data_IF_972658140121
#
_entry.id   IF_972658140121
#
_cell.length_a   1.000
_cell.length_b   1.000
_cell.length_c   1.000
_cell.angle_alpha   90.00
_cell.angle_beta   90.00
_cell.angle_gamma   90.00
#
_symmetry.space_group_name_H-M   'P 1'
#
loop_
_entity.id
_entity.type
_entity.pdbx_description
1 polymer ?
#
# COMPACT_ATOMS: atom_id res chain seq x y z
N UNK A 1 32.45 -16.42 9.44
CA UNK A 1 31.79 -16.70 10.45
C UNK A 1 31.00 -15.22 10.16
N UNK A 2 29.75 -15.47 9.77
CA UNK A 2 28.40 -14.36 9.90
C UNK A 2 28.29 -13.96 10.89
N UNK A 3 28.38 -12.83 11.84
CA UNK A 3 28.00 -11.70 13.31
C UNK A 3 26.60 -11.63 12.45
N UNK A 4 25.55 -12.31 13.29
CA UNK A 4 24.04 -12.05 13.53
C UNK A 4 24.50 -11.04 14.25
N UNK A 5 23.96 -9.74 14.03
CA UNK A 5 23.81 -8.37 14.64
C UNK A 5 22.13 -8.94 15.46
N UNK A 6 21.97 -9.43 16.54
CA UNK A 6 20.85 -9.31 17.42
C UNK A 6 20.31 -8.08 17.96
N UNK A 7 19.66 -7.17 16.92
CA UNK A 7 18.63 -5.73 17.74
C UNK A 7 17.96 -6.67 18.59
N UNK A 8 18.22 -6.13 20.14
CA UNK A 8 16.73 -5.66 21.06
C UNK A 8 16.03 -5.45 20.61
N UNK A 9 14.96 -6.61 20.39
CA UNK A 9 12.96 -6.20 20.60
C UNK A 9 13.01 -5.31 22.04
N UNK A 10 12.41 -4.65 21.74
CA UNK A 10 11.96 -3.68 22.97
C UNK A 10 10.75 -4.24 23.87
N UNK A 11 10.76 -4.66 25.03
CA UNK A 11 9.37 -5.17 25.80
C UNK A 11 8.47 -4.39 25.52
N UNK A 12 7.78 -5.14 25.26
CA UNK A 12 5.87 -4.86 24.68
C UNK A 12 4.84 -4.04 25.33
N UNK A 13 5.40 -3.47 26.83
CA UNK A 13 4.86 -2.88 28.11
C UNK A 13 5.44 -1.33 27.92
N UNK A 14 6.14 -0.88 26.96
CA UNK A 14 6.78 0.18 26.98
C UNK A 14 6.48 1.03 25.45
N UNK A 15 6.65 0.02 24.34
CA UNK A 15 5.53 0.20 23.52
C UNK A 15 4.54 0.61 23.65
N UNK A 16 3.51 0.12 23.78
CA UNK A 16 1.98 0.22 24.53
C UNK A 16 1.76 1.69 25.17
N UNK A 17 3.11 1.71 26.13
CA UNK A 17 2.67 3.31 26.81
C UNK A 17 3.10 4.41 26.23
N UNK A 18 4.13 4.36 25.23
CA UNK A 18 4.23 5.62 24.20
C UNK A 18 2.94 5.49 22.99
N UNK A 19 2.27 4.40 22.20
CA UNK A 19 1.63 4.50 21.67
C UNK A 19 0.52 5.39 22.00
N UNK A 20 -0.06 4.68 23.62
CA UNK A 20 -0.94 5.68 23.93
C UNK A 20 -0.91 7.02 24.18
N UNK A 21 0.39 7.69 24.87
CA UNK A 21 0.76 8.77 24.51
C UNK A 21 0.85 9.75 23.51
N UNK A 22 1.22 8.96 22.60
CA UNK A 22 1.17 9.56 20.87
C UNK A 22 -0.29 9.86 20.67
N UNK A 23 -1.06 8.44 21.03
CA UNK A 23 -2.65 8.75 20.13
C UNK A 23 -3.07 10.01 21.06
N UNK A 24 -2.92 10.21 22.25
CA UNK A 24 -3.43 11.90 23.20
C UNK A 24 -2.70 13.02 22.68
N UNK A 25 -1.72 12.89 21.78
CA UNK A 25 -1.13 14.16 21.10
C UNK A 25 -1.99 14.63 19.96
N UNK A 26 -1.98 15.74 19.70
CA UNK A 26 -1.89 16.64 18.74
C UNK A 26 -0.97 17.13 17.48
N UNK A 27 -0.78 16.83 16.62
CA UNK A 27 -0.57 17.91 15.86
C UNK A 27 -1.33 19.12 15.28
N UNK A 28 -0.67 19.98 14.90
CA UNK A 28 -1.82 21.45 13.89
C UNK A 28 -2.13 20.84 12.92
N UNK A 29 -3.07 21.41 12.64
CA UNK A 29 -3.82 21.16 11.15
C UNK A 29 -3.25 21.95 10.25
N UNK A 30 -2.65 21.20 8.94
CA UNK A 30 -2.06 21.21 8.19
C UNK A 30 -2.42 21.33 6.35
N UNK A 31 -2.64 22.32 6.08
CA UNK A 31 -2.89 22.32 4.51
C UNK A 31 -2.06 21.87 3.03
N UNK A 32 -2.07 20.81 3.20
CA UNK A 32 -1.60 20.50 1.75
C UNK A 32 -1.22 21.64 0.97
N UNK A 33 0.54 21.97 0.65
CA UNK A 33 0.90 22.91 0.09
C UNK A 33 1.35 22.10 -1.44
N UNK A 34 1.84 22.94 -2.54
CA UNK A 34 1.96 22.20 -3.85
C UNK A 34 3.15 21.31 -3.63
N UNK A 35 3.44 20.13 -4.37
CA UNK A 35 4.43 19.44 -4.53
C UNK A 35 5.32 20.18 -5.01
N UNK A 36 6.66 20.26 -4.41
CA UNK A 36 7.86 20.83 -5.00
C UNK A 36 8.94 19.92 -5.18
N UNK A 37 9.29 19.32 -6.30
CA UNK A 37 9.99 18.08 -6.66
C UNK A 37 11.38 18.56 -6.18
N UNK A 38 11.83 19.77 -5.77
CA UNK A 38 13.35 19.97 -5.26
C UNK A 38 13.18 19.35 -3.52
N UNK A 39 12.53 18.93 -3.20
CA UNK A 39 12.02 18.91 -1.57
C UNK A 39 12.30 17.30 -1.37
N UNK A 40 13.72 17.33 -1.98
CA UNK A 40 14.34 15.38 -1.24
C UNK A 40 14.16 15.02 0.04
N UNK A 41 13.40 13.90 0.35
CA UNK A 41 13.44 13.61 2.00
C UNK A 41 14.72 12.85 2.54
N UNK A 42 15.17 13.63 3.35
CA UNK A 42 16.15 13.11 4.01
C UNK A 42 16.63 11.84 4.22
N UNK A 43 17.47 11.27 4.08
CA UNK A 43 18.22 9.74 4.21
C UNK A 43 17.70 9.24 5.77
N UNK A 44 17.91 10.44 6.97
CA UNK A 44 17.27 9.77 8.04
C UNK A 44 16.09 9.76 8.71
N UNK A 45 15.11 10.22 7.58
CA UNK A 45 13.21 10.11 7.41
C UNK A 45 13.37 8.62 7.10
N UNK A 46 13.82 8.70 5.63
CA UNK A 46 13.83 7.91 5.05
C UNK A 46 13.62 6.33 5.69
N UNK A 47 15.02 6.50 6.44
CA UNK A 47 15.38 5.18 7.06
C UNK A 47 14.46 4.66 8.14
N UNK A 48 13.95 6.18 8.91
CA UNK A 48 13.11 5.54 10.06
C UNK A 48 11.63 5.14 9.68
N UNK A 49 11.47 5.64 8.59
CA UNK A 49 10.31 5.07 7.92
C UNK A 49 10.35 3.46 6.99
N UNK A 50 11.45 3.35 7.16
CA UNK A 50 11.81 2.27 6.33
C UNK A 50 12.36 0.83 7.69
N UNK A 51 12.76 1.33 8.63
CA UNK A 51 13.26 0.11 9.26
C UNK A 51 12.49 -0.14 11.23
N UNK A 52 11.23 0.52 10.97
CA UNK A 52 10.18 0.10 12.26
C UNK A 52 11.02 1.14 13.17
N UNK A 53 11.60 2.45 13.19
CA UNK A 53 12.54 3.56 14.07
C UNK A 53 10.92 4.38 14.27
N UNK A 54 9.83 4.28 14.92
CA UNK A 54 9.14 4.30 15.43
C UNK A 54 9.13 5.43 16.22
N UNK A 55 9.97 5.37 17.43
CA UNK A 55 10.17 6.40 18.51
C UNK A 55 11.31 7.51 18.03
N UNK A 56 12.31 7.42 17.05
CA UNK A 56 12.90 8.02 16.20
C UNK A 56 11.92 9.23 15.38
N UNK A 57 11.12 8.63 14.83
CA UNK A 57 10.00 9.12 13.65
C UNK A 57 9.50 10.27 14.65
N UNK A 58 9.00 9.49 15.32
CA UNK A 58 7.85 10.57 16.44
C UNK A 58 8.39 11.48 17.10
N UNK A 59 9.80 11.09 17.69
CA UNK A 59 10.14 12.31 18.26
C UNK A 59 10.84 13.57 17.53
N UNK A 60 11.36 12.99 16.33
CA UNK A 60 11.88 13.77 14.72
C UNK A 60 10.80 14.51 14.48
N UNK A 61 9.39 14.16 14.54
CA UNK A 61 8.23 15.30 14.18
C UNK A 61 7.72 15.71 15.27
N UNK A 62 7.56 15.67 16.57
CA UNK A 62 7.07 15.96 17.69
C UNK A 62 8.64 17.01 18.06
N UNK A 63 9.69 17.23 17.34
CA UNK A 63 10.24 18.44 18.14
C UNK A 63 10.90 19.93 16.97
N UNK A 64 9.60 19.39 15.90
CA UNK A 64 9.73 20.32 14.82
C UNK A 64 8.93 21.10 15.38
N UNK A 65 9.17 22.59 15.51
CA UNK A 65 8.92 23.60 15.97
C UNK A 65 8.19 24.80 15.00
N UNK A 66 8.12 23.97 14.01
CA UNK A 66 7.79 25.08 12.44
C UNK A 66 6.68 24.24 11.93
N UNK A 67 5.57 24.63 12.03
CA UNK A 67 4.33 24.21 10.99
C UNK A 67 4.78 24.20 9.64
N UNK A 68 5.45 24.97 9.17
CA UNK A 68 5.66 24.74 7.51
C UNK A 68 6.94 23.57 7.55
N UNK A 69 7.77 23.63 8.62
CA UNK A 69 8.58 22.52 8.18
C UNK A 69 8.15 21.01 8.60
N UNK A 70 6.73 20.96 9.60
CA UNK A 70 6.17 19.61 9.63
C UNK A 70 5.48 19.18 8.32
N UNK A 71 4.88 20.41 7.75
CA UNK A 71 3.75 20.41 6.73
C UNK A 71 4.89 19.85 5.76
N UNK A 72 6.16 20.50 5.25
CA UNK A 72 7.03 20.26 4.12
C UNK A 72 7.25 18.73 4.35
N UNK A 73 7.99 18.03 5.31
CA UNK A 73 8.03 16.52 5.47
C UNK A 73 7.19 15.78 5.04
N UNK A 74 5.91 16.10 5.99
CA UNK A 74 4.78 15.21 5.80
C UNK A 74 3.63 15.03 4.67
N UNK A 75 3.89 16.20 3.66
CA UNK A 75 3.38 16.28 2.26
C UNK A 75 3.97 17.04 0.97
N UNK A 76 5.17 17.55 1.02
CA UNK A 76 6.10 17.88 0.04
C UNK A 76 7.42 17.08 0.02
N UNK A 77 7.74 16.49 0.85
CA UNK A 77 9.15 15.75 0.73
C UNK A 77 8.89 14.54 0.55
N UNK A 78 9.95 13.65 -0.86
CA UNK A 78 9.59 12.26 -1.80
C UNK A 78 11.12 11.92 -1.63
N UNK A 79 11.03 10.42 -1.83
CA UNK A 79 11.95 9.79 -2.56
C UNK A 79 12.16 10.47 -3.54
N UNK A 80 13.84 9.79 -4.29
CA UNK A 80 13.72 10.03 -5.88
C UNK A 80 12.18 9.65 -7.37
N UNK A 81 11.50 8.93 -6.03
CA UNK A 81 10.25 8.49 -6.95
C UNK A 81 9.13 8.81 -6.31
N UNK A 82 9.07 9.80 -5.91
CA UNK A 82 7.77 10.50 -5.35
C UNK A 82 7.25 10.20 -4.13
N UNK A 83 7.81 9.02 -3.53
CA UNK A 83 7.04 8.38 -2.27
C UNK A 83 7.25 8.98 -1.03
N UNK A 84 5.98 9.43 0.03
CA UNK A 84 6.59 10.13 0.68
C UNK A 84 6.37 8.93 1.62
N UNK A 85 6.26 9.35 3.08
CA UNK A 85 6.26 8.66 4.60
C UNK A 85 6.20 7.23 4.51
N UNK A 86 4.74 7.60 4.01
CA UNK A 86 3.47 6.62 4.11
C UNK A 86 3.99 5.59 3.53
N UNK A 87 4.57 6.30 2.13
CA UNK A 87 5.04 4.88 0.76
C UNK A 87 5.86 4.22 1.09
N UNK A 88 6.87 5.06 1.90
CA UNK A 88 8.24 3.79 2.16
C UNK A 88 7.58 2.81 3.62
N UNK A 89 7.19 3.18 4.26
CA UNK A 89 6.80 2.82 5.76
C UNK A 89 5.90 1.55 5.06
N UNK A 90 5.13 2.02 4.10
CA UNK A 90 4.03 0.74 3.85
C UNK A 90 4.70 -0.23 2.46
N UNK A 91 5.69 0.06 1.92
CA UNK A 91 6.45 -0.86 0.82
C UNK A 91 7.47 -1.88 1.77
N UNK A 92 7.76 -0.75 3.08
CA UNK A 92 8.90 -1.92 3.95
C UNK A 92 8.03 -2.80 4.89
N UNK A 93 6.80 -2.63 4.85
CA UNK A 93 6.06 -3.41 6.40
C UNK A 93 5.77 -2.65 7.15
N UNK A 94 6.37 -1.76 7.69
CA UNK A 94 5.92 -1.12 8.88
C UNK A 94 5.02 -0.25 9.60
N UNK A 95 4.21 -1.41 9.67
CA UNK A 95 2.83 -1.40 10.14
C UNK A 95 2.58 0.18 11.05
N UNK A 96 3.75 0.20 12.28
CA UNK A 96 3.43 0.63 13.77
C UNK A 96 3.46 2.06 13.16
N UNK A 97 4.85 2.31 11.97
CA UNK A 97 5.03 3.57 11.70
C UNK A 97 3.89 3.98 10.22
N UNK A 98 3.37 2.95 9.57
CA UNK A 98 1.99 3.59 9.09
C UNK A 98 0.55 3.87 9.76
N UNK A 99 0.68 3.07 10.54
CA UNK A 99 0.02 3.63 11.88
C UNK A 99 -0.46 5.18 12.36
N UNK A 100 0.56 5.39 12.84
CA UNK A 100 1.57 6.45 13.17
C UNK A 100 0.70 7.80 12.11
N UNK A 101 1.54 7.45 10.40
CA UNK A 101 0.94 8.52 9.68
C UNK A 101 -0.28 8.88 9.21
N UNK A 102 -0.74 7.91 9.21
CA UNK A 102 -2.43 7.72 8.98
C UNK A 102 -3.32 8.10 10.62
N UNK A 103 -2.92 8.03 11.64
CA UNK A 103 -3.84 8.71 12.55
C UNK A 103 -3.46 9.77 12.83
N UNK A 104 -2.64 10.63 12.15
CA UNK A 104 -2.20 11.94 12.50
C UNK A 104 -2.52 13.20 10.92
N UNK A 105 -2.28 11.98 9.88
CA UNK A 105 -1.50 12.98 8.93
C UNK A 105 -2.95 11.53 7.33
N UNK A 106 -4.08 11.67 7.68
CA UNK A 106 -4.80 10.39 7.19
C UNK A 106 -4.95 11.01 5.82
N UNK A 107 -4.61 12.17 5.35
CA UNK A 107 -5.00 12.48 4.14
C UNK A 107 -3.96 11.93 3.06
N UNK A 108 -2.78 11.27 3.81
CA UNK A 108 -1.24 11.04 2.95
C UNK A 108 -2.22 9.41 2.12
N UNK A 109 -3.53 8.98 3.18
CA UNK A 109 -3.64 7.79 2.49
C UNK A 109 -3.87 7.75 1.16
N UNK A 110 -4.29 9.06 0.24
CA UNK A 110 -4.75 9.15 -1.12
C UNK A 110 -3.67 9.94 -1.98
N UNK A 111 -2.26 10.21 -1.04
CA UNK A 111 -1.23 10.52 -1.78
C UNK A 111 -0.60 9.20 -2.70
N UNK A 112 -0.54 9.98 -4.28
CA UNK A 112 0.55 9.32 -4.76
C UNK A 112 1.99 9.66 -5.11
N UNK A 113 2.74 9.01 -5.44
CA UNK A 113 4.01 8.92 -6.40
C UNK A 113 4.00 8.94 -7.58
N UNK A 114 5.02 9.40 -7.89
CA UNK A 114 5.25 9.42 -9.66
C UNK A 114 4.99 8.48 -10.59
N UNK A 115 4.52 7.01 -9.91
CA UNK A 115 4.08 6.30 -10.49
C UNK A 115 2.57 5.96 -10.62
N UNK A 116 2.05 7.12 -9.69
CA UNK A 116 0.45 7.39 -9.69
C UNK A 116 0.12 6.13 -8.58
N UNK A 117 1.17 5.40 -8.22
CA UNK A 117 1.15 4.58 -6.96
C UNK A 117 0.30 5.10 -5.62
N UNK A 118 -0.49 4.34 -4.98
CA UNK A 118 -0.75 4.35 -3.62
C UNK A 118 0.00 3.98 -2.57
N UNK A 119 0.04 4.32 -1.48
CA UNK A 119 0.71 3.60 -0.13
C UNK A 119 0.49 2.02 -0.29
N UNK A 120 -0.90 1.44 -0.84
CA UNK A 120 -1.83 0.49 -0.54
C UNK A 120 -1.10 -0.48 -1.94
N UNK A 121 -0.83 0.40 -2.80
CA UNK A 121 0.02 -0.39 -4.32
C UNK A 121 1.36 -0.92 -3.52
N UNK A 122 1.98 -0.08 -3.14
CA UNK A 122 3.48 -0.74 -2.48
C UNK A 122 3.47 -1.57 -1.35
N UNK A 123 2.81 -1.30 -0.59
CA UNK A 123 2.26 -2.66 0.12
C UNK A 123 1.94 -3.74 -0.03
N UNK A 124 1.06 -4.18 -1.29
CA UNK A 124 0.63 -5.20 -1.82
C UNK A 124 1.27 -5.69 -3.05
N UNK A 125 1.78 -4.68 -3.61
CA UNK A 125 3.18 -5.18 -4.33
C UNK A 125 4.64 -5.56 -4.05
N UNK A 126 4.60 -5.44 -1.98
CA UNK A 126 5.58 -6.06 -1.57
C UNK A 126 5.40 -6.80 -0.65
N UNK A 127 4.10 -7.33 -0.69
CA UNK A 127 3.71 -8.29 0.09
C UNK A 127 3.28 -8.32 1.58
N UNK A 128 3.11 -6.99 1.74
CA UNK A 128 3.18 -6.39 3.40
C UNK A 128 1.52 -6.47 3.82
N UNK A 129 1.11 -7.72 4.36
CA UNK A 129 -0.17 -8.12 4.48
C UNK A 129 -0.45 -7.27 5.77
N UNK A 130 0.15 -7.40 6.76
CA UNK A 130 -0.09 -6.63 8.28
C UNK A 130 -0.41 -4.85 7.69
N UNK A 131 0.72 -4.73 6.84
CA UNK A 131 0.25 -2.95 6.65
C UNK A 131 -0.62 -2.84 5.74
N UNK A 132 -1.06 -4.20 4.64
CA UNK A 132 -2.23 -3.44 3.89
C UNK A 132 -3.77 -3.40 4.40
N UNK A 133 -3.48 -4.52 6.01
CA UNK A 133 -4.74 -4.57 6.76
C UNK A 133 -4.81 -2.96 7.26
N UNK A 134 -3.92 -2.72 7.77
CA UNK A 134 -3.80 -1.01 8.54
C UNK A 134 -4.29 -0.32 7.36
N UNK A 135 -3.87 -0.13 6.55
CA UNK A 135 -3.81 0.87 5.08
C UNK A 135 -5.62 0.77 5.15
N UNK A 136 -6.35 -0.42 4.83
CA UNK A 136 -8.00 -0.47 4.35
C UNK A 136 -8.30 0.12 5.52
N UNK A 137 -8.00 -0.62 7.20
CA UNK A 137 -8.92 -0.63 8.00
C UNK A 137 -9.14 1.09 8.24
N UNK A 138 -7.87 2.05 8.25
CA UNK A 138 -7.50 3.45 8.45
C UNK A 138 -8.96 4.12 7.32
N UNK A 139 -8.78 3.29 5.85
CA UNK A 139 -9.62 4.64 5.19
C UNK A 139 -11.07 4.13 5.26
N UNK A 140 -11.75 2.98 5.81
CA UNK A 140 -12.84 2.61 5.99
C UNK A 140 -13.43 3.22 7.59
N UNK A 141 -12.31 3.47 8.67
CA UNK A 141 -12.75 4.03 9.80
C UNK A 141 -12.98 5.79 9.79
N UNK A 142 -12.50 6.45 8.84
CA UNK A 142 -12.69 7.79 8.28
C UNK A 142 -13.92 8.02 8.35
N UNK A 143 -15.07 7.66 7.92
CA UNK A 143 -16.66 7.92 8.02
C UNK A 143 -17.10 8.75 7.15
N UNK A 144 -18.77 7.99 6.94
CA UNK A 144 -18.93 8.06 5.47
C UNK A 144 -19.27 9.61 5.08
N UNK A 145 -18.75 10.53 5.42
CA UNK A 145 -18.62 11.85 4.95
C UNK A 145 -17.70 12.77 4.40
N UNK A 146 -17.28 11.95 3.55
CA UNK A 146 -15.77 12.11 2.71
C UNK A 146 -16.05 11.14 1.86
N UNK A 147 -15.96 11.82 0.63
CA UNK A 147 -15.53 11.10 -0.96
C UNK A 147 -14.05 10.74 -1.13
N UNK A 148 -13.33 9.68 0.22
CA UNK A 148 -12.49 8.96 -0.13
C UNK A 148 -12.82 7.73 -1.24
N UNK A 149 -12.16 7.95 -1.93
CA UNK A 149 -12.28 7.11 -3.32
C UNK A 149 -11.93 5.81 -2.80
N UNK A 150 -12.58 4.83 -2.99
CA UNK A 150 -12.64 3.40 -2.79
C UNK A 150 -11.02 3.16 -3.10
N UNK A 151 -10.20 3.23 -2.08
CA UNK A 151 -8.62 2.91 -2.31
C UNK A 151 -8.38 1.89 -3.32
N UNK A 152 -9.02 0.63 -3.20
CA UNK A 152 -8.97 -0.27 -3.48
C UNK A 152 -9.06 -0.61 -4.87
N UNK A 153 -9.63 0.82 -5.91
CA UNK A 153 -10.04 0.82 -7.07
C UNK A 153 -9.16 1.89 -7.65
N UNK A 154 -8.64 2.52 -6.72
CA UNK A 154 -7.33 3.31 -7.14
C UNK A 154 -6.28 2.75 -7.98
N UNK A 155 -6.33 3.50 -9.51
CA UNK A 155 -5.80 2.83 -10.56
C UNK A 155 -3.98 3.45 -10.56
N UNK A 156 -2.93 3.10 -10.84
CA UNK A 156 -1.09 3.89 -10.99
C UNK A 156 -1.39 4.12 -12.56
N UNK A 157 -0.46 4.17 -12.27
CA UNK A 157 0.37 5.04 -13.59
C UNK A 157 -0.02 3.99 -14.88
N UNK A 158 -0.13 2.47 -14.80
CA UNK A 158 -0.22 1.17 -15.82
C UNK A 158 -1.33 0.83 -15.22
N UNK A 159 -2.35 1.42 -15.30
CA UNK A 159 -3.97 1.16 -14.63
C UNK A 159 -4.17 0.18 -13.54
N UNK A 160 -3.14 -0.51 -13.28
CA UNK A 160 -2.96 -1.78 -12.37
C UNK A 160 -3.36 -1.35 -10.87
N UNK A 161 -4.66 -1.84 -10.00
CA UNK A 161 -4.75 -1.95 -8.76
C UNK A 161 -4.27 -2.42 -8.06
N UNK A 162 -3.89 -2.13 -6.39
CA UNK A 162 -3.17 -2.86 -5.29
C UNK A 162 -3.61 -4.41 -5.78
N UNK A 163 -4.22 -4.96 -6.31
CA UNK A 163 -4.75 -6.36 -6.17
C UNK A 163 -3.88 -6.92 -7.73
N UNK A 164 -3.48 -6.08 -9.03
CA UNK A 164 -2.77 -6.53 -10.13
C UNK A 164 -1.41 -6.40 -9.46
N UNK A 165 -1.11 -5.52 -8.52
CA UNK A 165 0.41 -5.83 -7.81
C UNK A 165 0.80 -6.98 -6.94
N UNK A 166 -0.55 -7.05 -6.06
CA UNK A 166 -0.15 -8.40 -5.33
C UNK A 166 -0.07 -9.80 -6.23
N UNK A 167 -1.15 -9.88 -7.28
CA UNK A 167 -0.92 -10.92 -8.16
C UNK A 167 0.24 -10.97 -9.08
N UNK A 168 0.73 -9.92 -9.81
CA UNK A 168 1.80 -10.14 -10.62
C UNK A 168 3.20 -10.43 -9.98
N UNK A 169 2.80 -10.07 -8.56
CA UNK A 169 4.42 -10.06 -7.58
C UNK A 169 4.06 -11.48 -6.80
N UNK A 170 2.91 -12.58 -6.86
CA UNK A 170 2.56 -13.90 -6.59
C UNK A 170 2.61 -13.19 -5.06
N UNK A 171 2.23 -12.31 -4.61
CA UNK A 171 1.63 -11.95 -2.55
C UNK A 171 0.12 -12.61 -2.62
N UNK A 172 0.49 -14.00 -2.64
CA UNK A 172 -1.13 -14.77 -2.22
C UNK A 172 -2.08 -14.64 -1.06
N UNK A 173 -1.21 -13.97 -0.12
CA UNK A 173 -1.88 -13.70 1.37
C UNK A 173 -2.45 -12.50 1.27
N UNK A 174 -1.86 -11.35 0.70
CA UNK A 174 -2.23 -10.33 0.63
C UNK A 174 -3.19 -9.99 -0.77
N UNK A 175 -3.06 -10.70 -1.99
CA UNK A 175 -4.14 -10.95 -2.79
C UNK A 175 -5.28 -11.80 -2.32
N UNK A 176 -5.81 -12.77 -1.66
CA UNK A 176 -6.68 -13.11 -1.00
C UNK A 176 -7.39 -12.17 0.10
N UNK A 177 -6.41 -11.49 0.73
CA UNK A 177 -7.33 -10.51 1.59
C UNK A 177 -8.03 -9.29 0.60
N UNK A 178 -7.28 -8.15 -0.09
CA UNK A 178 -7.67 -8.12 -0.90
C UNK A 178 -9.10 -8.13 -1.70
N UNK A 179 -8.79 -9.19 -2.34
CA UNK A 179 -10.28 -10.03 -2.89
C UNK A 179 -11.56 -10.04 -1.84
N UNK A 180 -11.36 -10.71 -0.32
CA UNK A 180 -12.18 -10.56 0.56
C UNK A 180 -12.82 -9.27 0.89
N UNK A 181 -11.93 -8.31 0.39
CA UNK A 181 -12.19 -6.79 0.77
C UNK A 181 -13.53 -6.29 -0.69
N UNK A 182 -13.26 -6.70 -1.64
CA UNK A 182 -13.75 -6.31 -2.84
C UNK A 182 -13.47 -7.34 -3.86
N UNK A 183 -14.29 -8.15 -4.19
CA UNK A 183 -13.94 -9.57 -5.08
C UNK A 183 -14.60 -8.70 -6.59
N UNK A 184 -14.88 -7.81 -7.18
CA UNK A 184 -14.83 -7.31 -8.30
C UNK A 184 -13.73 -6.74 -8.88
N UNK A 185 -12.42 -6.76 -7.82
CA UNK A 185 -11.34 -6.31 -8.37
C UNK A 185 -10.59 -7.40 -8.98
N UNK A 186 -11.23 -8.55 -9.12
CA UNK A 186 -10.61 -9.78 -10.16
C UNK A 186 -10.74 -9.68 -11.61
N UNK A 187 -11.69 -8.85 -12.02
CA UNK A 187 -11.75 -8.35 -13.14
C UNK A 187 -11.78 -6.93 -13.43
N UNK A 188 -11.02 -5.83 -12.49
CA UNK A 188 -11.15 -4.78 -13.11
C UNK A 188 -9.85 -4.72 -14.33
N UNK A 189 -9.61 -4.08 -15.66
CA UNK A 189 -8.74 -3.90 -16.51
C UNK A 189 -7.62 -2.75 -15.78
N UNK A 190 -6.40 -3.15 -16.42
CA UNK A 190 -5.22 -2.46 -16.78
C UNK A 190 -5.38 -1.57 -17.61
N UNK A 191 -4.78 -0.59 -18.56
CA UNK A 191 -3.98 -0.04 -19.25
C UNK A 191 -4.19 -1.08 -20.77
N UNK A 192 -3.64 -2.17 -19.99
CA UNK A 192 -3.33 -3.31 -21.12
C UNK A 192 -4.55 -4.62 -21.22
N UNK A 193 -5.26 -4.02 -20.77
CA UNK A 193 -6.57 -4.65 -20.87
C UNK A 193 -6.55 -6.04 -19.98
N UNK A 194 -5.91 -6.09 -18.92
CA UNK A 194 -4.70 -7.17 -18.35
C UNK A 194 -5.86 -7.11 -16.69
N UNK A 195 -6.52 -8.25 -16.44
CA UNK A 195 -6.95 -8.35 -15.18
C UNK A 195 -6.18 -9.04 -14.60
N UNK A 196 -6.09 -8.90 -12.73
CA UNK A 196 -5.64 -9.67 -11.61
C UNK A 196 -5.65 -11.10 -12.02
N UNK A 197 -7.09 -11.54 -12.49
CA UNK A 197 -7.63 -13.25 -12.97
C UNK A 197 -6.47 -13.74 -14.38
N UNK A 198 -6.60 -12.28 -15.10
CA UNK A 198 -5.31 -12.58 -16.34
C UNK A 198 -4.05 -12.68 -15.99
N UNK A 199 -3.85 -12.48 -15.24
CA UNK A 199 -2.37 -11.99 -14.99
C UNK A 199 -1.67 -13.50 -13.68
N UNK A 200 -3.17 -14.01 -12.64
CA UNK A 200 -2.99 -15.18 -12.48
C UNK A 200 -2.89 -16.65 -13.24
N UNK A 201 -3.65 -16.37 -15.01
CA UNK A 201 -3.00 -17.95 -15.64
C UNK A 201 -1.99 -17.18 -16.79
N UNK A 202 -1.51 -16.20 -17.03
CA UNK A 202 -0.26 -15.99 -17.52
C UNK A 202 0.84 -16.40 -16.68
N UNK A 203 0.71 -16.25 -15.48
CA UNK A 203 1.83 -16.56 -14.52
C UNK A 203 1.82 -18.06 -14.35
N UNK A 204 0.64 -18.88 -14.75
CA UNK A 204 0.81 -20.54 -14.48
C UNK A 204 0.74 -20.49 -12.86
N UNK A 205 0.16 -19.50 -12.13
CA UNK A 205 0.21 -19.79 -10.65
C UNK A 205 -1.25 -20.18 -9.80
N UNK A 206 -1.62 -21.48 -9.93
CA UNK A 206 -2.81 -22.40 -9.75
C UNK A 206 -2.87 -21.73 -8.43
N UNK A 207 -2.11 -21.34 -7.78
CA UNK A 207 -2.94 -21.34 -6.10
C UNK A 207 -3.44 -19.78 -5.99
N UNK A 208 -2.56 -19.01 -7.12
CA UNK A 208 -3.37 -17.43 -7.19
C UNK A 208 -4.39 -17.58 -7.82
N UNK A 209 -4.44 -18.28 -9.02
CA UNK A 209 -6.05 -18.92 -9.39
C UNK A 209 -7.11 -19.03 -8.91
N UNK A 210 -6.46 -20.38 -7.77
CA UNK A 210 -7.41 -20.60 -6.31
C UNK A 210 -8.32 -19.82 -6.07
N UNK A 211 -7.36 -18.81 -5.63
CA UNK A 211 -7.53 -17.17 -4.60
C UNK A 211 -9.00 -16.24 -5.07
N UNK A 212 -8.46 -16.32 -6.31
CA UNK A 212 -9.60 -15.07 -6.76
C UNK A 212 -10.86 -15.69 -7.50
N UNK A 213 -10.70 -16.94 -7.84
CA UNK A 213 -11.77 -18.00 -8.30
C UNK A 213 -12.90 -17.82 -6.92
N UNK A 214 -12.22 -18.75 -6.03
CA UNK A 214 -12.99 -18.79 -4.44
C UNK A 214 -13.36 -17.90 -4.49
N UNK A 215 -13.51 -16.62 -4.70
CA UNK A 215 -13.61 -15.22 -4.24
C UNK A 215 -15.04 -14.49 -4.83
N UNK A 216 -15.20 -15.19 -6.07
CA UNK A 216 -16.13 -14.57 -6.79
C UNK A 216 -17.62 -15.88 -6.35
N UNK A 217 -18.40 -14.81 -6.00
CA UNK A 217 -20.02 -15.90 -5.97
C UNK A 217 -20.27 -16.88 -6.60
N UNK A 218 -20.93 -17.70 -6.61
CA UNK A 218 -21.22 -18.94 -7.50
C UNK A 218 -22.45 -18.63 -8.65
N UNK A 219 -22.60 -17.57 -8.74
CA UNK A 219 -24.08 -17.23 -9.50
C UNK A 219 -22.83 -16.40 -11.16
N UNK A 220 -22.06 -16.30 -11.29
CA UNK A 220 -21.09 -15.30 -12.29
C UNK A 220 -20.45 -16.17 -13.36
N UNK A 221 -20.50 -17.47 -13.90
CA UNK A 221 -19.92 -18.31 -14.30
C UNK A 221 -19.96 -17.52 -15.85
N UNK A 222 -21.35 -16.73 -15.98
CA UNK A 222 -21.46 -15.88 -17.27
C UNK A 222 -20.19 -14.59 -17.12
N UNK A 223 -19.82 -14.02 -16.12
CA UNK A 223 -19.02 -13.33 -16.06
C UNK A 223 -17.77 -13.22 -16.89
N UNK A 224 -17.27 -14.47 -16.91
CA UNK A 224 -15.93 -14.59 -17.81
C UNK A 224 -16.23 -14.43 -19.11
N UNK A 225 -17.57 -14.69 -19.82
CA UNK A 225 -17.96 -14.37 -20.81
C UNK A 225 -18.45 -13.14 -21.23
N UNK A 226 -18.39 -12.18 -20.43
CA UNK A 226 -18.57 -10.79 -20.20
C UNK A 226 -17.40 -9.97 -19.86
N UNK A 227 -16.21 -10.53 -19.49
CA UNK A 227 -14.90 -9.82 -19.71
C UNK A 227 -14.52 -9.27 -20.76
N UNK A 228 -14.90 -7.77 -20.34
CA UNK A 228 -14.06 -6.96 -21.51
C UNK A 228 -12.58 -7.26 -21.56
N UNK A 229 -11.52 -7.32 -22.69
CA UNK A 229 -10.33 -7.23 -22.60
C UNK A 229 -10.09 -8.32 -23.11
N UNK A 230 -8.62 -8.84 -22.52
CA UNK A 230 -7.87 -10.03 -23.12
C UNK A 230 -8.59 -11.65 -22.44
N UNK A 231 -8.72 -12.57 -22.82
CA UNK A 231 -9.31 -13.32 -22.75
C UNK A 231 -8.49 -14.27 -21.72
N UNK A 232 -8.75 -15.34 -20.75
CA UNK A 232 -7.74 -15.94 -19.74
C UNK A 232 -7.24 -16.70 -21.00
N UNK A 233 -7.76 -17.68 -22.04
CA UNK A 233 -7.25 -18.36 -23.05
C UNK A 233 -6.34 -17.65 -23.81
N UNK A 234 -6.01 -16.28 -23.94
CA UNK A 234 -5.19 -15.34 -24.61
C UNK A 234 -3.79 -15.44 -23.75
N UNK A 235 -4.45 -15.53 -21.99
CA UNK A 235 -3.53 -15.50 -20.92
C UNK A 235 -2.46 -16.51 -21.09
N UNK A 236 -3.56 -17.94 -21.11
CA UNK A 236 -2.39 -19.03 -21.26
C UNK A 236 -2.02 -19.44 -22.58
N UNK A 237 -1.87 -18.72 -23.32
CA UNK A 237 -1.38 -18.99 -24.57
C UNK A 237 0.10 -18.11 -24.34
N UNK A 238 -0.07 -16.86 -23.82
CA UNK A 238 1.03 -16.06 -23.69
C UNK A 238 2.19 -16.77 -22.53
N UNK A 239 0.90 -17.15 -21.50
CA UNK A 239 2.12 -17.73 -20.06
C UNK A 239 2.90 -18.86 -20.46
N UNK A 240 2.40 -19.37 -21.75
CA UNK A 240 3.30 -21.05 -23.10
C UNK A 240 4.47 -20.32 -23.17
N UNK A 241 4.65 -19.50 -23.75
CA UNK A 241 5.38 -18.72 -24.63
C UNK A 241 6.86 -17.97 -24.04
N UNK A 242 6.19 -18.09 -22.54
CA UNK A 242 7.38 -17.33 -21.50
C UNK A 242 8.22 -18.41 -21.31
N UNK A 243 7.92 -19.59 -21.04
CA UNK A 243 8.42 -20.83 -20.47
C UNK A 243 9.10 -21.56 -20.80
N UNK A 244 9.58 -21.47 -22.35
CA UNK A 244 9.80 -22.01 -23.54
C UNK A 244 11.50 -21.42 -23.21
#
# INVERSE_FOLDING_TARGET
MASSINIPRQPSNQRDETFRKWKAESFPTQTPHFYDPKNMMDKKLYNYAAEDRFDELFDHLRRLSSMDELSSIIYSQGSPSGNSLLHVSASHGMKDVTELLLQHFPILITAKNFHDDTALHLAAGAGQLETTKVLINKAKGHGEATDFYNILEVKNDRGNTALHEAVIHRHHAVARFLVSECSELCYTENKDHESPLYHAVENRDKDMLSILMRAIPHHDVDLLKNLKGKSLVHAAVQGRKRGT
#
